data_IF_679402642936
#
_entry.id   IF_679402642936
#
_cell.length_a   1.000
_cell.length_b   1.000
_cell.length_c   1.000
_cell.angle_alpha   90.00
_cell.angle_beta   90.00
_cell.angle_gamma   90.00
#
_symmetry.space_group_name_H-M   'P 1'
#
loop_
_entity.id
_entity.type
_entity.pdbx_description
1 polymer ?
#
# COMPACT_ATOMS: atom_id res chain seq x y z
N UNK A 1 7.85 -5.73 3.42
CA UNK A 1 7.78 -4.78 4.95
C UNK A 1 7.48 -6.45 5.85
N UNK A 2 8.34 -5.89 7.30
CA UNK A 2 8.10 -6.97 8.22
C UNK A 2 7.08 -6.78 9.37
N UNK A 3 6.36 -7.36 9.88
CA UNK A 3 5.91 -6.75 10.78
C UNK A 3 6.01 -7.78 12.31
N UNK A 4 6.33 -7.07 13.43
CA UNK A 4 6.60 -8.31 14.51
C UNK A 4 5.95 -8.27 15.46
N UNK A 5 5.61 -9.00 16.48
CA UNK A 5 5.09 -8.91 17.65
C UNK A 5 5.89 -8.94 18.52
N UNK A 6 6.41 -7.96 19.41
CA UNK A 6 7.23 -7.58 21.02
C UNK A 6 5.85 -7.70 21.54
N UNK A 7 5.08 -7.94 21.84
CA UNK A 7 4.43 -7.87 22.53
C UNK A 7 4.29 -9.55 23.59
N UNK A 8 3.73 -9.13 24.59
CA UNK A 8 3.36 -10.78 25.01
C UNK A 8 1.93 -11.97 25.49
N UNK A 9 1.21 -11.12 23.93
CA UNK A 9 0.22 -11.59 23.54
C UNK A 9 -0.42 -11.47 22.13
N UNK A 10 -1.14 -12.91 21.94
CA UNK A 10 -1.21 -12.65 20.27
C UNK A 10 -2.16 -11.90 19.73
N UNK A 11 -1.40 -11.15 18.83
CA UNK A 11 -2.07 -10.03 17.97
C UNK A 11 -2.91 -10.57 16.71
N UNK A 12 -4.30 -11.08 16.76
CA UNK A 12 -5.08 -10.99 15.58
C UNK A 12 -5.38 -9.63 15.13
N UNK A 13 -5.10 -9.80 13.36
CA UNK A 13 -4.85 -8.72 12.34
C UNK A 13 -5.98 -8.73 11.25
N UNK A 14 -6.59 -8.07 10.90
CA UNK A 14 -7.30 -7.60 9.98
C UNK A 14 -6.76 -6.73 8.73
N UNK A 15 -6.88 -6.40 7.45
CA UNK A 15 -7.01 -5.10 6.57
C UNK A 15 -7.90 -4.70 5.98
N UNK A 16 -7.61 -3.45 6.30
CA UNK A 16 -9.08 -2.57 5.25
C UNK A 16 -8.62 -1.53 4.93
N UNK A 17 -9.24 -0.91 3.42
CA UNK A 17 -8.63 -0.46 2.75
C UNK A 17 -9.33 1.28 2.89
N UNK A 18 -8.75 2.52 3.31
CA UNK A 18 -9.23 3.80 3.55
C UNK A 18 -9.84 3.98 1.95
N UNK A 19 -10.92 4.54 2.40
CA UNK A 19 -10.86 6.01 0.82
C UNK A 19 -9.89 7.09 1.38
N UNK A 20 -9.24 7.16 0.00
CA UNK A 20 -8.36 8.61 0.87
C UNK A 20 -9.37 9.80 -0.07
N UNK A 21 -9.41 10.72 0.27
CA UNK A 21 -9.64 11.73 -0.07
C UNK A 21 -8.90 12.58 -1.18
N UNK A 22 -9.31 12.82 -2.59
CA UNK A 22 -8.24 13.25 -3.67
C UNK A 22 -8.74 14.70 -3.92
N UNK A 23 -7.59 15.91 -3.61
CA UNK A 23 -7.50 17.13 -3.38
C UNK A 23 -7.91 18.15 -4.62
N UNK A 24 -8.41 16.52 -5.65
CA UNK A 24 -9.21 17.63 -6.88
C UNK A 24 -10.14 16.23 -7.09
N UNK A 25 -11.09 16.54 -6.60
CA UNK A 25 -12.03 15.39 -7.40
C UNK A 25 -12.75 14.97 -8.69
N UNK A 26 -13.05 16.57 -9.79
CA UNK A 26 -13.46 16.50 -10.35
C UNK A 26 -12.22 16.41 -11.79
N UNK A 27 -11.12 16.27 -11.51
CA UNK A 27 -10.21 16.46 -12.40
C UNK A 27 -9.51 14.81 -12.68
N UNK A 28 -10.65 13.63 -11.66
CA UNK A 28 -9.75 12.50 -12.50
C UNK A 28 -11.35 11.65 -12.73
N UNK A 29 -11.67 10.72 -14.20
CA UNK A 29 -12.36 10.33 -14.45
C UNK A 29 -12.48 8.81 -13.37
N UNK A 30 -13.01 8.54 -12.37
CA UNK A 30 -13.63 7.59 -11.65
C UNK A 30 -13.07 6.60 -11.95
N UNK A 31 -11.60 5.64 -11.80
CA UNK A 31 -11.62 4.38 -11.77
C UNK A 31 -10.81 4.17 -10.51
N UNK A 32 -11.68 3.09 -10.02
CA UNK A 32 -11.68 2.52 -8.39
C UNK A 32 -10.53 1.39 -8.45
N UNK A 33 -9.69 1.35 -9.31
CA UNK A 33 -8.72 0.00 -9.74
C UNK A 33 -8.15 0.05 -8.68
N UNK A 34 -7.61 -0.95 -8.13
CA UNK A 34 -6.83 -1.65 -7.12
C UNK A 34 -4.96 -1.29 -8.05
N UNK A 35 -4.40 -0.64 -7.01
CA UNK A 35 -2.91 -0.86 -7.80
C UNK A 35 -1.85 -1.74 -7.09
N UNK A 36 -2.03 -1.92 -5.51
CA UNK A 36 -1.61 -2.53 -4.95
C UNK A 36 -1.96 -3.76 -4.45
N UNK A 37 -1.20 -4.82 -4.89
CA UNK A 37 -1.57 -6.24 -4.41
C UNK A 37 -0.76 -7.07 -3.22
N UNK A 38 -1.66 -7.54 -2.32
CA UNK A 38 -0.38 -8.25 -0.86
C UNK A 38 -1.88 -9.35 -0.35
N UNK A 39 -1.62 -10.09 0.39
CA UNK A 39 -2.25 -10.68 1.16
C UNK A 39 -2.81 -9.93 2.07
N UNK A 40 -4.30 -9.46 1.89
CA UNK A 40 -5.27 -8.95 2.81
C UNK A 40 -5.85 -9.95 3.86
N UNK A 41 -5.36 -11.33 4.00
CA UNK A 41 -6.22 -12.05 4.68
C UNK A 41 -6.24 -11.87 5.97
N UNK A 42 -7.16 -12.22 7.08
CA UNK A 42 -7.40 -12.02 8.33
C UNK A 42 -5.86 -12.67 8.90
N UNK A 43 -5.55 -12.61 9.99
CA UNK A 43 -4.25 -13.62 10.41
C UNK A 43 -4.30 -13.16 11.67
N UNK A 44 -3.11 -13.77 12.80
CA UNK A 44 -2.46 -13.86 13.78
C UNK A 44 -1.05 -13.88 13.90
N UNK A 45 -0.38 -12.80 15.14
CA UNK A 45 1.14 -13.12 15.00
C UNK A 45 1.21 -13.55 16.34
N UNK A 46 2.08 -14.42 16.82
CA UNK A 46 2.08 -15.22 18.05
C UNK A 46 3.17 -14.09 18.70
N UNK A 47 3.25 -13.82 20.48
CA UNK A 47 4.86 -13.34 21.11
C UNK A 47 5.76 -13.56 20.72
N UNK A 48 6.56 -12.55 19.81
CA UNK A 48 8.19 -13.03 19.28
C UNK A 48 8.32 -13.24 17.73
N UNK A 49 6.54 -13.53 17.28
CA UNK A 49 6.58 -14.00 15.94
C UNK A 49 7.25 -12.71 14.81
N UNK A 50 7.31 -12.84 13.80
CA UNK A 50 7.56 -12.17 12.51
C UNK A 50 7.07 -11.95 11.18
N UNK A 51 5.88 -11.89 10.84
CA UNK A 51 4.79 -11.59 9.24
C UNK A 51 5.45 -10.87 8.48
N UNK A 52 6.04 -11.03 7.50
CA UNK A 52 6.61 -10.60 6.00
C UNK A 52 5.28 -10.36 5.37
N UNK A 53 4.68 -9.16 5.13
CA UNK A 53 4.00 -8.51 3.94
C UNK A 53 5.07 -8.01 3.19
N UNK A 54 4.40 -8.91 1.58
CA UNK A 54 4.79 -8.59 0.51
C UNK A 54 3.91 -7.81 -0.41
N UNK A 55 4.05 -6.49 -1.19
CA UNK A 55 3.50 -6.08 -1.80
C UNK A 55 4.03 -5.84 -3.39
N UNK A 56 2.74 -5.96 -4.09
CA UNK A 56 3.42 -5.33 -5.47
C UNK A 56 2.49 -4.89 -5.89
N UNK A 57 2.71 -3.61 -6.95
CA UNK A 57 2.53 -2.71 -7.38
C UNK A 57 2.37 -2.97 -8.99
N UNK A 58 1.20 -2.72 -9.48
CA UNK A 58 0.86 -2.81 -10.71
C UNK A 58 -0.31 -1.45 -11.14
N UNK A 59 -0.13 -0.78 -12.64
CA UNK A 59 -0.60 -0.25 -13.21
C UNK A 59 0.06 0.32 -14.32
N UNK A 60 -1.13 -0.20 -15.08
CA UNK A 60 -1.51 0.11 -17.18
C UNK A 60 -1.59 1.59 -17.30
N UNK A 61 -1.21 2.70 -16.96
CA UNK A 61 -1.34 3.61 -16.82
C UNK A 61 -0.18 4.67 -16.42
N UNK A 62 0.57 5.22 -16.65
CA UNK A 62 1.65 5.98 -16.43
C UNK A 62 0.63 6.96 -14.87
N UNK A 63 1.20 7.19 -14.26
CA UNK A 63 0.98 8.29 -13.45
C UNK A 63 1.47 7.87 -11.84
N UNK A 64 1.29 8.15 -10.72
CA UNK A 64 1.00 8.54 -9.16
C UNK A 64 -0.39 8.11 -8.74
N UNK A 65 0.24 6.82 -8.08
CA UNK A 65 -0.88 6.21 -7.43
C UNK A 65 -0.42 6.01 -5.78
N UNK A 66 -1.88 6.63 -5.01
CA UNK A 66 -1.61 5.94 -3.56
C UNK A 66 -2.84 5.28 -2.80
N UNK A 67 -2.77 4.16 -1.98
CA UNK A 67 -3.55 3.54 -1.72
C UNK A 67 -2.96 3.53 0.17
N UNK A 68 -4.19 4.28 1.01
CA UNK A 68 -3.86 3.52 2.53
C UNK A 68 -4.89 2.71 3.10
N UNK A 69 -4.04 1.76 3.69
CA UNK A 69 -4.53 0.49 4.40
C UNK A 69 -4.33 0.40 6.08
N UNK A 70 -5.56 0.45 6.49
CA UNK A 70 -5.67 0.51 7.94
C UNK A 70 -5.21 -1.24 8.52
N UNK A 71 -4.69 -1.55 9.18
CA UNK A 71 -4.29 -2.57 10.00
C UNK A 71 -5.19 -2.62 11.32
N UNK A 72 -6.25 -3.46 11.35
CA UNK A 72 -6.82 -3.43 12.68
C UNK A 72 -6.25 -4.38 13.54
N UNK A 73 -6.48 -4.04 15.02
CA UNK A 73 -5.56 -5.29 15.65
C UNK A 73 -6.57 -5.63 16.68
N UNK A 74 -6.65 -6.81 17.01
CA UNK A 74 -7.25 -7.22 18.75
C UNK A 74 -5.62 -8.36 19.49
N UNK A 75 -5.62 -7.91 20.46
CA UNK A 75 -6.18 -6.50 21.72
C UNK A 75 -5.86 -5.51 20.13
N UNK A 76 -6.61 -4.38 21.07
CA UNK A 76 -5.90 -2.92 20.18
C UNK A 76 -4.86 -2.42 20.61
N UNK A 77 -4.41 -1.87 19.76
CA UNK A 77 -2.56 -1.44 19.86
C UNK A 77 -2.47 -0.14 19.82
N UNK A 78 -1.57 0.53 20.44
CA UNK A 78 -0.67 1.63 20.73
C UNK A 78 -2.29 2.63 21.39
N UNK A 79 -3.06 2.46 22.41
CA UNK A 79 -4.20 2.86 22.96
C UNK A 79 -5.59 3.25 21.91
N UNK A 80 -5.64 2.63 20.85
CA UNK A 80 -6.53 3.18 20.01
C UNK A 80 -6.03 3.62 18.56
N UNK A 81 -4.99 4.45 19.00
CA UNK A 81 -4.65 5.14 17.34
C UNK A 81 -4.54 3.78 16.51
N UNK A 82 -5.30 4.27 15.14
CA UNK A 82 -5.10 4.14 13.52
C UNK A 82 -3.48 3.72 13.17
N UNK A 83 -3.05 1.97 12.88
CA UNK A 83 -2.38 1.43 12.64
C UNK A 83 -2.36 1.85 11.20
N UNK A 84 -1.77 2.62 10.10
CA UNK A 84 -1.77 2.60 8.65
C UNK A 84 -0.38 2.33 8.30
N UNK A 85 -0.74 1.86 6.90
CA UNK A 85 0.30 1.64 5.85
C UNK A 85 -0.06 2.86 4.71
N UNK A 86 1.15 2.96 3.98
CA UNK A 86 0.70 4.57 2.91
C UNK A 86 1.42 3.70 2.23
N UNK A 87 0.87 3.36 0.71
CA UNK A 87 1.72 2.50 -0.44
C UNK A 87 1.71 3.40 -1.67
N UNK A 88 2.84 4.25 -1.75
CA UNK A 88 3.05 5.00 -3.24
C UNK A 88 3.57 4.65 -3.99
N UNK A 89 3.10 4.32 -5.62
CA UNK A 89 3.92 4.01 -6.93
C UNK A 89 3.48 4.85 -7.75
N UNK A 90 5.10 4.57 -8.15
CA UNK A 90 5.26 6.01 -9.83
C UNK A 90 5.44 4.54 -10.92
N UNK A 91 4.24 4.83 -12.02
CA UNK A 91 4.17 4.32 -13.25
C UNK A 91 4.49 5.19 -14.26
N UNK A 92 6.10 4.83 -14.86
CA UNK A 92 6.58 5.77 -16.09
C UNK A 92 6.26 4.94 -17.74
N UNK A 93 6.24 5.83 -18.45
CA UNK A 93 5.57 5.58 -19.81
C UNK A 93 7.65 5.52 -20.08
N UNK A 94 7.70 4.00 -21.14
CA UNK A 94 9.27 3.87 -21.42
C UNK A 94 9.31 5.23 -22.05
N UNK A 95 10.04 6.25 -22.20
CA UNK A 95 10.95 7.23 -23.16
C UNK A 95 11.53 6.22 -24.71
N UNK A 96 10.64 6.11 -25.50
CA UNK A 96 10.64 5.72 -27.03
C UNK A 96 11.33 6.01 -27.85
N UNK A 97 12.19 7.67 -27.54
CA UNK A 97 12.77 8.52 -28.49
C UNK A 97 13.98 8.98 -27.41
N UNK A 98 13.87 8.54 -26.50
CA UNK A 98 15.61 8.30 -26.22
C UNK A 98 16.46 8.55 -27.04
N UNK A 99 17.07 7.73 -27.85
CA UNK A 99 18.01 7.58 -28.45
C UNK A 99 18.09 8.36 -29.94
N UNK A 100 16.77 8.86 -30.52
CA UNK A 100 16.41 9.72 -31.27
C UNK A 100 17.10 11.21 -30.82
N UNK A 101 16.83 12.11 -29.48
CA UNK A 101 16.98 12.60 -28.64
C UNK A 101 18.52 12.86 -28.46
N UNK A 102 19.13 11.67 -27.98
CA UNK A 102 20.71 11.91 -27.65
C UNK A 102 21.59 12.14 -29.13
N UNK A 103 20.61 11.57 -30.42
CA UNK A 103 21.45 11.65 -31.95
C UNK A 103 21.14 13.14 -32.00
N UNK A 104 20.54 14.42 -31.37
CA UNK A 104 20.95 15.87 -31.99
C UNK A 104 21.52 16.52 -31.11
N UNK A 105 22.44 15.88 -29.80
CA UNK A 105 23.33 16.82 -28.99
C UNK A 105 24.77 16.24 -29.95
#
# INVERSE_FOLDING_TARGET
>A
MEVQNEGSTAVYYSWQRLAVPHSFPDARTHTHTQHFYFNTSTGVILPGDSKRVEFIFKSEVPGIRTEVWRLNTHPVLLGGASIQVTLRGVALYQDKTADQRHALE
#
